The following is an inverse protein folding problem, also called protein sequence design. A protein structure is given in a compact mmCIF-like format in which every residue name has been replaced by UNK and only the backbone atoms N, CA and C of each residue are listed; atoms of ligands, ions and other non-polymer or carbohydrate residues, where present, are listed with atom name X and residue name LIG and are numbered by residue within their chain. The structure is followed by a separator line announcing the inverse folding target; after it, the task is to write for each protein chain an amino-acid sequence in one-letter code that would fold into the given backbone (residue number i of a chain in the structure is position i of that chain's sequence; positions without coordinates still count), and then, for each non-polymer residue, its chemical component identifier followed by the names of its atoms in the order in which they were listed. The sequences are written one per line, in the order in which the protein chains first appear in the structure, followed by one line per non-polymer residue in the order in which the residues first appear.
data_IF_510382675434
#
_entry.id   IF_510382675434
#
_cell.length_a   1.000
_cell.length_b   1.000
_cell.length_c   1.000
_cell.angle_alpha   90.00
_cell.angle_beta   90.00
_cell.angle_gamma   90.00
#
_symmetry.space_group_name_H-M   'P 1'
#
loop_
_entity.id
_entity.type
_entity.pdbx_description
1 polymer ?
#
# COMPACT_ATOMS: atom_id res chain seq x y z
N UNK A 1 17.57 -3.52 -8.56
CA UNK A 1 17.23 -3.92 -7.38
C UNK A 1 16.64 -3.07 -5.91
N UNK A 2 17.64 -2.15 -5.91
CA UNK A 2 17.19 -1.30 -4.83
C UNK A 2 16.72 -0.01 -5.04
N UNK A 3 16.48 0.16 -6.67
CA UNK A 3 15.67 1.19 -6.85
C UNK A 3 14.25 1.42 -7.67
N UNK A 4 13.63 -0.16 -7.41
CA UNK A 4 12.19 -0.23 -7.44
C UNK A 4 11.29 -0.06 -5.80
N UNK A 5 12.13 -0.50 -5.11
CA UNK A 5 11.82 -0.20 -3.17
C UNK A 5 12.15 1.01 -2.68
N UNK A 6 13.34 1.54 -3.62
CA UNK A 6 13.38 3.11 -3.16
C UNK A 6 12.13 4.16 -3.74
N UNK A 7 11.88 3.43 -4.99
CA UNK A 7 10.19 4.35 -5.35
C UNK A 7 9.37 4.60 -4.35
N UNK A 8 9.09 3.08 -3.38
CA UNK A 8 8.01 3.78 -2.56
C UNK A 8 8.86 4.41 -1.47
N UNK A 9 9.81 4.81 -0.82
CA UNK A 9 10.50 5.18 0.00
C UNK A 9 10.70 6.94 -0.59
N UNK A 10 10.87 6.82 -1.93
CA UNK A 10 10.88 8.60 -1.91
C UNK A 10 9.60 8.93 -2.42
N UNK A 11 8.32 8.61 -2.94
CA UNK A 11 7.37 9.29 -2.74
C UNK A 11 6.66 9.47 -1.14
N UNK A 12 7.08 8.88 -0.43
CA UNK A 12 7.09 8.84 1.07
C UNK A 12 7.93 10.33 1.52
N UNK A 13 8.98 10.49 0.86
CA UNK A 13 10.12 11.19 1.36
C UNK A 13 9.74 12.32 0.78
N UNK A 14 9.52 12.35 -0.15
CA UNK A 14 8.64 13.96 -1.17
C UNK A 14 8.01 14.36 -0.14
N UNK A 15 6.99 13.84 0.75
CA UNK A 15 6.03 14.73 1.62
C UNK A 15 7.09 15.67 2.37
N UNK A 16 8.45 15.87 2.87
CA UNK A 16 9.14 16.30 3.58
C UNK A 16 9.80 18.05 2.95
N UNK A 17 9.62 18.12 2.20
CA UNK A 17 9.98 20.23 1.92
C UNK A 17 8.79 20.94 1.98
N UNK A 18 7.90 20.67 2.65
CA UNK A 18 6.58 21.49 3.39
C UNK A 18 6.87 21.83 4.74
N UNK A 19 6.87 23.19 5.26
CA UNK A 19 7.27 23.10 6.56
C UNK A 19 5.84 22.62 7.47
N UNK A 20 6.50 21.76 8.64
CA UNK A 20 5.57 20.90 9.14
C UNK A 20 4.60 21.92 9.94
N UNK A 21 3.13 21.72 8.99
CA UNK A 21 2.16 22.40 9.45
C UNK A 21 1.66 21.74 10.36
N UNK A 22 1.36 22.20 11.87
CA UNK A 22 1.42 22.49 13.39
C UNK A 22 -0.06 20.96 12.93
N UNK A 23 -0.01 19.94 13.40
CA UNK A 23 -1.04 18.57 13.72
C UNK A 23 -2.65 19.60 13.63
N UNK A 24 -3.19 19.69 12.30
CA UNK A 24 -5.02 19.88 12.35
C UNK A 24 -5.19 18.91 13.62
N UNK A 25 -5.97 20.06 14.31
CA UNK A 25 -7.15 19.49 14.75
C UNK A 25 -8.31 19.33 14.19
N UNK A 26 -8.16 18.21 13.36
CA UNK A 26 -9.42 17.63 12.50
C UNK A 26 -10.11 16.42 13.57
N UNK A 27 -11.19 17.52 14.38
CA UNK A 27 -12.32 16.68 14.63
C UNK A 27 -12.79 15.61 13.73
N UNK A 28 -12.81 14.50 13.88
CA UNK A 28 -12.77 13.09 13.28
C UNK A 28 -14.25 13.70 12.71
N UNK A 29 -14.35 13.43 11.41
CA UNK A 29 -15.49 14.07 9.93
C UNK A 29 -15.86 12.55 10.96
N UNK A 30 -17.71 12.36 10.64
CA UNK A 30 -18.15 11.01 11.07
C UNK A 30 -17.95 10.33 9.66
N UNK A 31 -17.14 8.92 10.61
CA UNK A 31 -17.16 7.82 9.27
C UNK A 31 -18.37 7.51 8.50
N UNK A 32 -18.26 7.80 7.26
CA UNK A 32 -19.36 6.98 6.61
C UNK A 32 -19.23 5.91 6.11
N UNK A 33 -18.28 5.14 6.53
CA UNK A 33 -18.22 3.54 6.40
C UNK A 33 -18.94 3.10 7.69
N UNK A 34 -18.80 3.33 8.81
CA UNK A 34 -19.26 3.03 10.00
C UNK A 34 -21.12 2.72 9.98
N UNK A 35 -21.37 3.44 9.11
CA UNK A 35 -23.28 3.08 9.06
C UNK A 35 -23.20 1.62 7.70
N UNK A 36 -22.34 1.15 7.42
CA UNK A 36 -22.61 -0.17 6.53
C UNK A 36 -23.13 -1.06 7.55
N UNK A 37 -23.05 -1.19 8.49
CA UNK A 37 -23.01 -2.45 9.51
C UNK A 37 -22.51 -3.73 9.09
N UNK A 38 -21.34 -3.01 8.69
CA UNK A 38 -20.26 -4.62 8.24
C UNK A 38 -19.75 -4.73 10.01
N UNK A 39 -19.60 -6.13 9.67
CA UNK A 39 -18.27 -6.99 10.32
C UNK A 39 -17.45 -5.97 10.91
N UNK A 40 -16.61 -5.66 12.04
CA UNK A 40 -15.23 -4.76 11.78
C UNK A 40 -14.09 -5.64 12.29
N UNK A 41 -13.08 -4.84 11.68
CA UNK A 41 -11.72 -5.37 11.87
C UNK A 41 -11.01 -4.26 12.76
N UNK A 42 -11.09 -4.47 14.06
CA UNK A 42 -10.23 -2.88 14.26
C UNK A 42 -8.59 -3.23 14.66
N UNK A 43 -7.65 -2.53 13.92
CA UNK A 43 -6.06 -2.60 14.02
C UNK A 43 -5.41 -1.56 14.89
N UNK A 44 -4.85 -2.12 15.80
CA UNK A 44 -4.04 -0.92 16.27
C UNK A 44 -2.52 -1.23 16.03
N UNK A 45 -2.16 0.00 15.17
CA UNK A 45 -0.59 -0.39 14.60
C UNK A 45 0.38 0.63 16.21
N UNK A 46 1.23 -0.35 16.11
CA UNK A 46 2.33 0.10 17.60
C UNK A 46 3.76 0.75 17.08
N UNK A 47 4.43 0.95 17.85
CA UNK A 47 6.18 0.61 17.49
C UNK A 47 6.81 -0.77 17.43
N UNK A 48 5.59 -1.43 18.22
CA UNK A 48 5.96 -2.89 17.99
C UNK A 48 5.72 -4.50 17.88
N UNK A 49 4.18 -3.62 16.76
CA UNK A 49 3.73 -4.42 15.95
C UNK A 49 2.04 -4.15 15.86
N UNK A 50 1.49 -4.85 15.27
CA UNK A 50 0.04 -4.77 15.21
C UNK A 50 -0.49 -5.52 16.75
N UNK A 51 -2.01 -4.83 16.78
CA UNK A 51 -2.65 -5.28 17.46
C UNK A 51 -4.04 -5.69 17.13
N UNK A 52 -4.85 -6.45 17.64
CA UNK A 52 -6.25 -6.58 17.34
C UNK A 52 -6.58 -7.32 16.08
N UNK A 53 -5.44 -7.97 15.64
CA UNK A 53 -5.31 -8.83 14.63
C UNK A 53 -6.30 -10.06 14.87
N UNK A 54 -6.81 -11.32 14.49
CA UNK A 54 -7.20 -12.62 15.35
C UNK A 54 -5.92 -13.51 14.38
N UNK A 55 -5.88 -14.61 15.42
CA UNK A 55 -5.32 -15.95 14.52
C UNK A 55 -6.26 -16.34 13.36
N UNK A 56 -7.72 -16.00 13.59
CA UNK A 56 -8.28 -16.74 12.69
C UNK A 56 -10.01 -15.60 12.54
N UNK A 57 -10.58 -15.69 11.26
CA UNK A 57 -11.30 -14.87 11.29
C UNK A 57 -12.32 -15.79 10.30
N UNK A 58 -13.94 -15.20 10.24
CA UNK A 58 -14.56 -16.12 9.02
C UNK A 58 -14.75 -14.66 7.91
N UNK A 59 -14.68 -15.52 6.85
CA UNK A 59 -14.70 -15.37 5.42
C UNK A 59 -15.71 -14.37 5.66
N UNK A 60 -15.77 -13.00 4.90
CA UNK A 60 -16.46 -11.61 4.97
C UNK A 60 -15.81 -10.48 4.19
N UNK A 61 -16.77 -9.33 4.17
CA UNK A 61 -16.73 -8.05 4.07
C UNK A 61 -16.36 -7.18 5.26
N UNK A 62 -15.05 -6.62 5.43
CA UNK A 62 -15.23 -5.99 6.88
C UNK A 62 -14.71 -4.39 6.46
N UNK A 63 -15.11 -3.79 7.39
CA UNK A 63 -15.14 -2.55 7.83
C UNK A 63 -13.82 -2.63 9.02
N UNK A 64 -12.57 -2.22 8.02
CA UNK A 64 -10.56 -2.38 8.69
C UNK A 64 -10.79 -0.97 8.99
N UNK A 65 -11.07 -0.89 10.65
CA UNK A 65 -10.31 0.49 11.13
C UNK A 65 -9.17 0.42 12.03
N UNK A 66 -8.26 0.99 10.98
CA UNK A 66 -6.81 0.98 12.24
C UNK A 66 -6.54 2.28 12.63
N UNK A 67 -5.45 2.05 13.45
CA UNK A 67 -5.53 3.28 14.40
C UNK A 67 -4.14 3.54 14.65
N UNK A 68 -3.40 4.49 14.38
CA UNK A 68 -2.02 4.13 14.41
C UNK A 68 -1.31 4.85 16.00
N UNK A 69 -0.94 4.20 17.06
CA UNK A 69 -0.55 4.79 18.36
C UNK A 69 0.24 5.98 17.75
N UNK A 70 0.53 6.94 19.30
CA UNK A 70 1.63 8.13 18.89
C UNK A 70 2.78 7.70 19.16
N UNK A 71 2.97 6.18 19.90
CA UNK A 71 4.46 5.90 19.59
C UNK A 71 4.76 5.24 17.91
N UNK A 72 4.30 5.04 17.06
CA UNK A 72 4.65 4.65 15.51
C UNK A 72 5.54 5.41 15.04
N UNK A 73 6.12 6.15 15.35
CA UNK A 73 6.84 7.41 14.79
C UNK A 73 6.50 8.38 13.46
N UNK A 74 7.53 8.85 13.23
CA UNK A 74 6.88 9.98 12.49
C UNK A 74 5.86 9.85 11.23
N UNK A 75 6.39 8.53 10.96
CA UNK A 75 5.16 8.50 9.72
C UNK A 75 3.86 7.48 10.15
N UNK A 76 3.49 7.44 11.47
CA UNK A 76 2.30 6.43 11.49
C UNK A 76 2.43 5.33 11.17
N UNK A 77 1.17 4.83 11.07
CA UNK A 77 1.26 3.22 11.09
C UNK A 77 0.02 2.84 9.74
N UNK A 78 0.49 1.63 9.40
CA UNK A 78 -0.43 1.63 7.49
C UNK A 78 0.14 -0.27 8.16
N UNK A 79 -1.30 -0.87 7.25
CA UNK A 79 -1.55 -2.00 7.71
C UNK A 79 -2.29 -2.16 6.04
N UNK A 80 -1.51 -3.46 5.15
CA UNK A 80 -2.20 -3.92 3.78
C UNK A 80 -1.93 -5.35 4.17
N UNK A 81 -3.08 -6.10 3.95
CA UNK A 81 -3.34 -7.41 3.75
C UNK A 81 -3.15 -8.08 2.47
N UNK A 82 -2.56 -9.16 2.39
CA UNK A 82 -1.88 -9.95 1.33
C UNK A 82 -2.19 -11.71 1.49
N UNK A 83 -2.74 -12.15 0.49
CA UNK A 83 -3.18 -13.39 0.75
C UNK A 83 -1.86 -14.24 -0.51
N UNK A 84 -0.96 -14.96 -0.11
CA UNK A 84 -0.31 -15.64 -1.08
C UNK A 84 -0.98 -16.63 -2.53
N UNK A 85 -0.56 -16.80 -3.19
CA UNK A 85 -1.11 -18.26 -3.89
C UNK A 85 0.04 -19.51 -4.21
N UNK A 86 -0.43 -20.23 -4.23
CA UNK A 86 0.38 -21.46 -4.41
C UNK A 86 1.72 -21.95 -3.26
N UNK A 87 1.78 -20.80 -2.05
CA UNK A 87 2.94 -21.33 -1.21
C UNK A 87 2.19 -20.74 0.15
N UNK A 88 2.98 -21.29 1.29
CA UNK A 88 2.74 -20.77 2.19
C UNK A 88 3.00 -19.06 2.86
N UNK A 89 2.27 -18.36 3.52
CA UNK A 89 3.19 -17.56 4.38
C UNK A 89 4.21 -16.54 4.63
N UNK A 90 4.94 -17.84 4.88
CA UNK A 90 5.99 -18.10 5.40
C UNK A 90 7.06 -18.29 4.51
N UNK A 91 6.56 -18.46 3.75
CA UNK A 91 7.75 -19.03 2.10
C UNK A 91 7.75 -17.39 1.28
N UNK A 92 6.50 -17.34 1.37
CA UNK A 92 5.85 -15.82 0.84
C UNK A 92 6.62 -14.78 1.65
N UNK A 93 7.32 -14.77 2.39
CA UNK A 93 7.29 -13.58 3.30
C UNK A 93 9.45 -13.82 3.36
N UNK A 94 9.43 -15.12 2.87
CA UNK A 94 11.06 -15.45 2.64
C UNK A 94 11.39 -15.03 1.10
N UNK A 95 10.79 -15.07 0.40
CA UNK A 95 11.15 -15.07 -0.91
C UNK A 95 11.26 -13.21 -0.86
N UNK A 96 10.04 -12.54 -0.03
CA UNK A 96 10.50 -10.97 -0.13
C UNK A 96 11.63 -10.03 0.49
N UNK A 97 12.10 -11.24 1.20
CA UNK A 97 13.00 -10.99 2.52
C UNK A 97 14.27 -10.67 1.49
N UNK A 98 14.79 -11.63 0.19
CA UNK A 98 15.83 -12.13 -0.53
C UNK A 98 16.70 -12.79 0.11
N UNK A 99 17.79 -13.09 -0.66
CA UNK A 99 18.94 -13.82 0.10
C UNK A 99 19.57 -13.16 0.71
N UNK A 100 20.46 -13.80 1.86
CA UNK A 100 20.79 -12.79 3.38
C UNK A 100 21.76 -12.32 2.30
N UNK A 101 22.59 -10.82 2.70
CA UNK A 101 23.30 -9.93 2.39
C UNK A 101 24.83 -10.79 2.07
N UNK A 102 25.11 -11.46 2.89
CA UNK A 102 26.68 -12.82 2.94
C UNK A 102 26.70 -13.89 2.32
N UNK A 103 25.29 -14.30 0.65
CA UNK A 103 24.94 -15.10 0.05
C UNK A 103 25.92 -14.59 -0.75
N UNK A 104 25.87 -13.54 -1.41
CA UNK A 104 26.66 -12.50 -2.63
C UNK A 104 28.21 -12.83 -2.68
N UNK A 105 28.82 -13.63 -2.23
CA UNK A 105 30.20 -13.39 -2.24
C UNK A 105 30.73 -13.39 -3.55
N UNK A 106 30.41 -12.57 -4.18
CA UNK A 106 30.96 -12.72 -6.15
C UNK A 106 31.44 -11.22 -5.87
N UNK A 107 32.38 -10.65 -6.32
CA UNK A 107 32.84 -9.46 -7.67
C UNK A 107 31.89 -8.59 -8.07
N UNK A 108 31.58 -7.67 -7.28
CA UNK A 108 30.52 -6.47 -7.75
C UNK A 108 31.00 -5.74 -9.52
N UNK A 109 30.84 -6.25 -10.15
CA UNK A 109 31.33 -5.69 -11.58
C UNK A 109 30.08 -5.91 -12.42
N UNK A 110 28.79 -5.58 -12.29
CA UNK A 110 27.68 -6.28 -13.23
C UNK A 110 27.72 -4.92 -13.62
N UNK A 111 27.51 -4.44 -15.25
CA UNK A 111 27.51 -3.34 -16.04
C UNK A 111 25.79 -3.28 -15.59
N UNK A 112 25.74 -1.73 -15.70
CA UNK A 112 24.10 -1.23 -15.94
C UNK A 112 23.50 -1.38 -17.31
N UNK A 113 22.51 -1.94 -17.05
CA UNK A 113 21.67 -2.30 -18.18
C UNK A 113 20.37 -1.66 -17.22
N UNK A 114 19.76 -0.75 -18.55
CA UNK A 114 18.10 0.11 -18.03
C UNK A 114 17.58 -0.60 -18.37
N UNK A 115 16.35 -0.87 -17.33
CA UNK A 115 15.44 -1.91 -17.29
C UNK A 115 14.07 -0.84 -16.80
N UNK A 116 13.87 -0.40 -18.82
CA UNK A 116 12.63 -0.01 -18.76
C UNK A 116 11.78 -1.16 -18.60
N UNK A 117 10.36 -1.03 -17.69
CA UNK A 117 9.70 -1.59 -17.39
C UNK A 117 8.61 -2.78 -18.23
N UNK A 118 9.13 -3.33 -19.37
CA UNK A 118 8.96 -4.70 -19.96
C UNK A 118 9.29 -5.69 -19.57
N UNK A 119 8.57 -6.57 -18.71
CA UNK A 119 8.69 -7.84 -19.01
C UNK A 119 9.55 -8.82 -19.88
N UNK A 120 10.76 -9.21 -19.54
CA UNK A 120 11.27 -9.87 -20.75
C UNK A 120 10.81 -11.18 -21.05
N UNK A 121 10.29 -11.62 -22.33
CA UNK A 121 9.96 -12.57 -23.13
C UNK A 121 11.11 -14.06 -22.56
N UNK A 122 11.92 -13.57 -22.40
CA UNK A 122 12.83 -15.37 -21.94
C UNK A 122 13.27 -14.92 -20.63
N UNK A 123 12.52 -15.73 -19.90
CA UNK A 123 12.87 -16.16 -18.25
C UNK A 123 14.37 -16.70 -18.00
N UNK A 124 15.35 -15.46 -17.76
CA UNK A 124 16.06 -15.51 -17.48
C UNK A 124 16.81 -14.27 -16.72
N UNK A 125 16.13 -13.33 -16.02
CA UNK A 125 16.36 -12.11 -15.13
C UNK A 125 16.40 -12.69 -13.67
N UNK A 126 18.19 -12.65 -13.06
CA UNK A 126 18.56 -12.18 -12.00
C UNK A 126 18.34 -10.92 -11.75
N UNK A 127 17.00 -10.29 -11.53
CA UNK A 127 16.58 -9.17 -10.44
C UNK A 127 14.94 -8.90 -10.03
N UNK A 128 14.23 -9.37 -11.20
CA UNK A 128 12.55 -9.30 -10.82
C UNK A 128 12.04 -10.20 -9.18
N UNK A 129 10.50 -8.84 -8.90
CA UNK A 129 10.37 -9.60 -7.88
C UNK A 129 9.57 -11.24 -8.27
N UNK A 130 10.05 -11.40 -6.96
CA UNK A 130 9.50 -13.09 -7.21
C UNK A 130 7.77 -13.19 -7.63
N UNK A 131 7.81 -14.04 -8.62
CA UNK A 131 6.53 -14.83 -9.96
C UNK A 131 5.44 -14.55 -8.46
N UNK A 132 5.77 -14.82 -7.35
CA UNK A 132 4.70 -15.28 -6.11
C UNK A 132 4.07 -14.06 -5.71
N UNK A 133 4.79 -13.15 -6.48
CA UNK A 133 4.11 -11.41 -6.05
C UNK A 133 3.05 -11.01 -6.79
N UNK A 134 3.36 -11.81 -8.04
CA UNK A 134 2.29 -11.01 -9.42
C UNK A 134 0.77 -11.99 -8.77
N UNK A 135 0.85 -13.39 -8.55
CA UNK A 135 -0.06 -14.01 -8.16
C UNK A 135 -0.58 -14.14 -7.15
N UNK A 136 -0.30 -13.10 -5.89
CA UNK A 136 -0.68 -13.28 -4.46
C UNK A 136 -1.73 -12.03 -4.91
N UNK A 137 -3.19 -12.69 -3.89
CA UNK A 137 -4.48 -11.41 -3.69
C UNK A 137 -4.49 -10.55 -2.58
N UNK A 138 -4.34 -8.69 -3.49
CA UNK A 138 -4.12 -7.82 -2.72
C UNK A 138 -5.72 -7.78 -2.31
N UNK A 139 -6.31 -7.49 -1.13
CA UNK A 139 -7.27 -6.94 -0.16
C UNK A 139 -6.84 -5.51 -0.25
N UNK A 140 -6.04 -4.98 -0.32
CA UNK A 140 -6.12 -3.95 0.21
C UNK A 140 -5.06 -3.38 1.49
N UNK A 141 -5.33 -1.81 1.77
CA UNK A 141 -4.76 -1.29 2.99
C UNK A 141 -5.01 0.14 3.10
N UNK A 142 -4.87 0.72 4.15
CA UNK A 142 -4.54 1.90 4.85
C UNK A 142 -3.62 2.52 6.02
N UNK A 143 -3.44 3.81 5.89
CA UNK A 143 -2.45 4.37 6.38
C UNK A 143 -3.34 5.61 7.46
N UNK A 144 -2.80 5.34 8.43
CA UNK A 144 -3.38 6.60 9.60
C UNK A 144 -2.29 7.07 9.96
N UNK A 145 -1.95 8.39 10.38
CA UNK A 145 -0.93 9.25 11.09
C UNK A 145 -0.56 8.91 12.41
N UNK A 146 0.25 9.12 13.14
CA UNK A 146 0.08 9.37 14.73
C UNK A 146 -0.43 9.82 15.61
N UNK A 147 -1.54 8.99 16.23
CA UNK A 147 -2.77 9.28 17.16
C UNK A 147 -3.87 9.43 16.06
N UNK A 148 -4.46 9.41 14.87
CA UNK A 148 -5.25 9.38 13.93
C UNK A 148 -5.63 7.71 13.86
N UNK A 149 -6.82 8.20 13.17
CA UNK A 149 -7.16 6.03 12.37
C UNK A 149 -7.91 6.66 11.24
N UNK A 150 -7.59 5.57 10.54
CA UNK A 150 -8.12 5.74 8.74
C UNK A 150 -9.04 3.60 8.86
N UNK A 151 -9.88 4.00 7.73
CA UNK A 151 -10.59 2.76 7.62
C UNK A 151 -10.62 2.67 6.52
N UNK A 152 -11.00 1.02 5.88
CA UNK A 152 -11.30 0.57 4.71
C UNK A 152 -12.05 -0.17 4.78
N UNK A 153 -13.20 -0.61 3.73
CA UNK A 153 -13.98 -1.71 3.11
C UNK A 153 -13.51 -2.62 2.34
N UNK A 154 -13.01 -3.57 2.79
CA UNK A 154 -12.13 -5.00 2.11
C UNK A 154 -12.69 -6.46 2.22
N UNK A 155 -13.17 -7.22 1.21
CA UNK A 155 -13.14 -8.17 1.36
C UNK A 155 -11.75 -9.32 1.76
N UNK A 156 -12.02 -10.35 2.34
CA UNK A 156 -11.18 -11.51 2.88
C UNK A 156 -12.22 -12.97 2.74
N UNK A 157 -11.44 -13.50 1.41
CA UNK A 157 -11.56 -14.84 1.25
C UNK A 157 -11.44 -15.46 1.66
N UNK A 158 -11.51 -16.93 2.05
CA UNK A 158 -11.10 -18.00 2.48
C UNK A 158 -9.41 -18.67 2.09
N UNK A 159 -8.76 -18.60 3.18
CA UNK A 159 -7.14 -18.78 3.07
C UNK A 159 -6.39 -17.84 4.12
N UNK A 160 -4.86 -18.62 3.75
CA UNK A 160 -4.16 -18.15 4.73
C UNK A 160 -3.77 -16.24 4.62
N UNK A 161 -3.56 -15.45 5.44
CA UNK A 161 -3.27 -14.14 5.06
C UNK A 161 -2.20 -13.47 5.84
N UNK A 162 -1.72 -12.62 5.27
CA UNK A 162 -0.24 -11.58 6.03
C UNK A 162 -0.93 -10.19 5.90
N UNK A 163 -0.89 -9.67 7.55
CA UNK A 163 -0.91 -8.71 7.59
C UNK A 163 0.30 -7.33 7.96
N UNK A 164 0.59 -6.76 7.29
CA UNK A 164 2.34 -6.17 6.86
C UNK A 164 1.86 -4.36 6.86
N UNK A 165 3.02 -3.77 6.63
CA UNK A 165 3.47 -2.63 6.81
C UNK A 165 3.19 -2.23 5.35
N UNK A 166 3.55 -3.26 3.91
CA UNK A 166 3.52 -2.80 2.68
C UNK A 166 4.78 -1.91 2.55
N UNK A 167 5.98 -1.96 3.28
CA UNK A 167 7.29 -1.58 3.37
C UNK A 167 7.88 -2.26 4.14
N UNK A 168 8.79 -3.41 3.59
CA UNK A 168 10.18 -4.15 4.16
C UNK A 168 11.16 -3.47 5.30
N UNK A 169 11.17 -1.96 5.32
CA UNK A 169 11.89 -1.49 6.25
C UNK A 169 11.48 -1.02 7.62
N UNK A 170 9.76 -1.51 7.84
CA UNK A 170 8.91 -1.20 8.74
C UNK A 170 9.23 -2.08 9.78
N UNK A 171 9.42 -1.24 11.16
CA UNK A 171 9.65 -2.30 12.19
C UNK A 171 8.51 -3.21 12.58
N UNK A 172 7.72 -2.84 12.10
CA UNK A 172 6.43 -3.61 12.49
C UNK A 172 6.46 -5.13 11.79
N UNK A 173 7.02 -6.03 12.71
CA UNK A 173 6.96 -7.69 12.47
C UNK A 173 5.04 -7.73 11.29
N UNK A 174 5.39 -8.59 10.23
CA UNK A 174 3.77 -9.29 9.80
C UNK A 174 3.41 -10.32 10.76
N UNK A 175 1.75 -10.17 10.60
CA UNK A 175 0.93 -11.32 11.60
C UNK A 175 0.41 -12.06 10.35
N UNK A 176 0.40 -13.33 10.63
CA UNK A 176 -0.11 -14.77 9.79
C UNK A 176 -1.51 -14.83 10.16
N UNK A 177 -2.36 -14.99 10.03
CA UNK A 177 -3.87 -15.40 10.19
C UNK A 177 -4.84 -15.90 9.09
N UNK A 178 -5.54 -17.02 9.51
CA UNK A 178 -6.43 -17.49 8.86
C UNK A 178 -8.02 -17.21 8.67
N UNK A 179 -8.24 -16.82 7.18
CA UNK A 179 -9.35 -16.55 7.01
C UNK A 179 -10.35 -17.94 6.81
N UNK A 180 -11.62 -18.20 7.37
CA UNK A 180 -11.98 -19.62 7.50
C UNK A 180 -12.92 -19.50 6.71
N UNK A 181 -13.92 -20.45 6.42
CA UNK A 181 -15.35 -20.85 6.24
C UNK A 181 -15.33 -20.04 4.52
N UNK A 182 -17.09 -20.00 4.12
CA UNK A 182 -16.97 -19.40 2.79
C UNK A 182 -17.06 -18.45 2.87
N UNK A 183 -16.81 -17.31 1.53
CA UNK A 183 -17.39 -16.21 1.53
C UNK A 183 -18.87 -15.90 1.06
N UNK A 184 -19.68 -15.18 1.34
CA UNK A 184 -21.06 -15.19 1.65
C UNK A 184 -21.45 -14.45 -0.02
N UNK A 185 -22.43 -15.12 -0.36
CA UNK A 185 -22.10 -15.12 -1.86
C UNK A 185 -23.36 -13.99 -2.21
N UNK A 186 -23.92 -13.96 -0.92
CA UNK A 186 -24.93 -11.80 -1.01
C UNK A 186 -24.31 -10.69 -0.44
N UNK A 187 -23.06 -10.98 -0.35
CA UNK A 187 -22.44 -9.20 -0.17
C UNK A 187 -23.06 -8.05 -1.08
N UNK A 188 -23.55 -7.05 -0.27
CA UNK A 188 -24.24 -5.95 -0.74
C UNK A 188 -22.91 -5.06 -0.75
N UNK A 189 -23.30 -5.13 -1.68
CA UNK A 189 -21.72 -3.25 -2.50
C UNK A 189 -22.13 -2.19 -1.97
N UNK A 190 -21.24 -1.82 -1.32
CA UNK A 190 -21.63 -0.51 -0.14
C UNK A 190 -22.36 0.38 -1.58
N UNK A 191 -23.15 1.40 -1.62
CA UNK A 191 -23.03 2.74 -2.02
C UNK A 191 -21.53 3.76 -2.34
N UNK A 192 -20.81 3.67 -3.37
CA UNK A 192 -19.91 4.86 -3.68
C UNK A 192 -20.23 5.88 -3.94
N UNK A 193 -19.35 6.81 -3.72
CA UNK A 193 -19.32 8.38 -4.65
C UNK A 193 -18.99 8.27 -5.95
N UNK A 194 -17.72 7.85 -6.33
CA UNK A 194 -17.37 7.21 -7.71
C UNK A 194 -17.03 5.98 -7.52
N UNK A 195 -16.18 5.69 -8.80
CA UNK A 195 -15.05 4.57 -8.98
C UNK A 195 -13.95 4.71 -9.60
N UNK A 196 -12.87 4.74 -8.61
CA UNK A 196 -11.49 4.59 -9.64
C UNK A 196 -10.90 3.22 -10.18
N UNK A 197 -11.04 3.15 -11.51
CA UNK A 197 -10.51 2.04 -12.03
C UNK A 197 -9.17 2.17 -12.27
N UNK A 198 -8.18 1.19 -11.73
CA UNK A 198 -6.53 1.34 -11.87
C UNK A 198 -6.28 0.02 -13.18
N UNK A 199 -5.47 0.04 -13.83
CA UNK A 199 -4.66 -0.82 -14.82
C UNK A 199 -3.29 -0.63 -15.48
N UNK A 200 -3.26 -1.33 -16.52
CA UNK A 200 -1.26 -0.91 -17.02
C UNK A 200 -1.77 0.76 -17.85
N UNK A 201 -1.24 1.27 -17.37
CA UNK A 201 -0.91 2.61 -17.69
C UNK A 201 -2.11 3.54 -17.48
N UNK A 202 -3.16 3.37 -16.45
CA UNK A 202 -4.28 4.14 -16.53
C UNK A 202 -4.99 3.82 -15.26
N UNK A 203 -4.69 5.21 -14.50
CA UNK A 203 -5.63 5.46 -13.34
C UNK A 203 -6.58 6.23 -13.60
N UNK A 204 -8.07 6.20 -13.33
CA UNK A 204 -8.98 7.21 -14.21
C UNK A 204 -10.39 6.79 -13.25
N UNK A 205 -10.85 7.85 -12.93
CA UNK A 205 -12.45 8.00 -12.30
C UNK A 205 -13.28 7.94 -13.27
N UNK A 206 -14.24 6.24 -13.46
CA UNK A 206 -14.54 5.74 -14.58
C UNK A 206 -16.25 6.19 -14.22
N UNK A 207 -16.70 6.24 -13.36
CA UNK A 207 -18.26 6.44 -12.82
C UNK A 207 -17.94 7.44 -12.03
N UNK A 208 -19.14 7.88 -11.66
CA UNK A 208 -19.13 9.20 -10.76
C UNK A 208 -18.45 10.42 -11.00
N UNK A 209 -18.13 10.83 -10.09
CA UNK A 209 -16.96 11.77 -9.98
C UNK A 209 -16.79 12.43 -8.47
N UNK A 210 -15.50 13.28 -8.11
CA UNK A 210 -14.57 13.70 -7.38
C UNK A 210 -15.14 14.93 -6.62
N UNK A 211 -16.24 15.10 -5.85
CA UNK A 211 -16.51 15.75 -5.20
C UNK A 211 -15.64 16.80 -3.55
N UNK A 212 -15.63 18.16 -3.17
CA UNK A 212 -15.17 18.34 -1.64
C UNK A 212 -16.24 17.39 -0.60
N UNK A 213 -15.31 16.95 0.59
CA UNK A 213 -15.78 16.59 1.31
C UNK A 213 -15.99 14.96 1.48
N UNK A 214 -16.45 14.55 2.76
CA UNK A 214 -16.65 13.08 2.45
C UNK A 214 -17.16 11.88 1.45
N UNK A 215 -16.31 11.33 0.72
CA UNK A 215 -16.54 10.34 0.19
C UNK A 215 -16.21 9.09 0.36
N UNK A 216 -17.39 7.68 -0.24
CA UNK A 216 -16.76 6.35 -0.29
C UNK A 216 -16.22 6.20 -1.91
N UNK A 217 -15.22 5.37 -1.98
CA UNK A 217 -14.71 5.64 -3.05
C UNK A 217 -14.28 4.10 -3.28
N UNK A 218 -14.76 3.93 -4.40
CA UNK A 218 -14.58 1.90 -4.97
C UNK A 218 -13.28 2.24 -5.58
N UNK A 219 -12.19 1.27 -5.35
CA UNK A 219 -11.30 1.08 -6.04
C UNK A 219 -11.02 -0.42 -6.71
N UNK A 220 -11.01 -0.56 -8.47
CA UNK A 220 -10.87 -1.50 -8.66
C UNK A 220 -9.84 -1.69 -9.80
N UNK A 221 -9.41 -3.05 -9.59
CA UNK A 221 -7.95 -3.28 -10.59
C UNK A 221 -8.30 -3.78 -11.54
N UNK A 222 -8.44 -3.48 -12.74
CA UNK A 222 -8.76 -4.45 -14.10
C UNK A 222 -7.60 -4.77 -14.85
N UNK A 223 -6.26 -4.43 -14.19
CA UNK A 223 -5.14 -4.47 -15.12
C UNK A 223 -4.90 -6.61 -14.69
N UNK A 224 -3.83 -6.66 -15.38
CA UNK A 224 -3.29 -8.46 -14.72
C UNK A 224 -2.17 -7.87 -13.85
N UNK A 225 -1.66 -7.09 -13.47
CA UNK A 225 -0.60 -7.00 -12.57
C UNK A 225 -1.11 -5.91 -11.42
N UNK A 226 -0.84 -6.04 -10.47
CA UNK A 226 -1.05 -5.31 -9.37
C UNK A 226 -0.94 -3.49 -9.25
N UNK A 227 -1.88 -2.96 -8.84
CA UNK A 227 -1.96 -1.71 -9.32
C UNK A 227 -2.18 -0.93 -7.66
N UNK A 228 -1.39 -0.27 -7.71
CA UNK A 228 -1.68 0.76 -6.14
C UNK A 228 -2.12 2.17 -6.52
N UNK A 229 -3.05 3.19 -5.66
CA UNK A 229 -3.35 4.38 -5.78
C UNK A 229 -2.98 4.76 -4.35
N UNK A 230 -2.06 5.43 -4.38
CA UNK A 230 -2.08 6.78 -3.46
C UNK A 230 -2.50 7.83 -3.24
N UNK A 231 -3.64 8.43 -2.06
CA UNK A 231 -3.89 9.80 -1.83
C UNK A 231 -3.56 10.56 -0.60
N UNK A 232 -2.86 11.35 -1.13
CA UNK A 232 -2.91 12.68 0.24
C UNK A 232 -3.60 13.85 -0.18
N UNK A 233 -3.93 14.86 1.23
CA UNK A 233 -3.79 15.67 1.10
C UNK A 233 -3.20 16.69 1.14
N UNK A 234 -2.79 17.82 0.09
CA UNK A 234 -1.60 18.80 0.02
C UNK A 234 -2.15 19.86 0.69
N UNK A 235 -1.39 20.97 1.16
CA UNK A 235 -1.46 21.71 2.00
C UNK A 235 -2.64 22.66 1.22
N UNK A 236 -3.65 23.55 2.15
CA UNK A 236 -4.33 24.35 1.06
C UNK A 236 -4.10 25.86 0.36
N UNK A 237 -2.48 25.83 0.73
CA UNK A 237 -2.35 27.10 -0.73
C UNK A 237 -1.50 26.29 -1.84
N UNK A 238 -1.48 24.52 -1.64
CA UNK A 238 -1.11 23.94 -2.99
C UNK A 238 -1.58 24.46 -4.37
N UNK A 239 -1.22 24.54 -4.98
CA UNK A 239 -1.44 25.01 -6.58
C UNK A 239 -1.16 24.28 -7.55
N UNK A 240 -2.03 23.59 -8.73
CA UNK A 240 -1.73 22.91 -9.79
C UNK A 240 0.13 23.37 -10.04
N UNK A 241 0.38 24.48 -10.07
CA UNK A 241 1.85 24.97 -11.15
C UNK A 241 2.99 24.43 -9.92
N UNK A 242 2.21 24.49 -8.83
CA UNK A 242 3.16 23.41 -7.77
C UNK A 242 3.41 22.59 -7.99
N UNK A 243 2.29 21.50 -8.32
CA UNK A 243 1.82 20.17 -8.38
C UNK A 243 2.76 19.80 -9.43
N UNK A 244 2.44 21.01 -10.87
CA UNK A 244 3.51 20.08 -12.01
C UNK A 244 4.64 20.16 -12.15
N UNK A 245 5.06 21.35 -11.58
CA UNK A 245 6.41 21.10 -11.64
C UNK A 245 7.78 20.33 -10.45
N UNK A 246 6.55 20.32 -9.43
CA UNK A 246 7.14 18.59 -8.91
C UNK A 246 7.46 17.35 -9.50
N UNK A 247 5.95 17.10 -10.39
CA UNK A 247 6.26 15.74 -11.32
C UNK A 247 7.17 15.76 -12.62
N UNK A 248 7.47 17.44 -12.99
CA UNK A 248 8.27 17.72 -14.00
C UNK A 248 9.60 17.26 -13.78
N UNK A 249 10.44 18.00 -12.22
CA UNK A 249 10.87 17.68 -11.17
C UNK A 249 11.85 15.97 -11.22
N UNK A 250 10.35 15.59 -10.89
CA UNK A 250 10.41 13.69 -10.73
C UNK A 250 10.86 13.10 -11.99
N UNK A 251 10.17 13.88 -12.86
CA UNK A 251 10.56 12.92 -14.69
C UNK A 251 11.98 13.10 -14.78
N UNK A 252 12.45 14.32 -14.73
CA UNK A 252 13.97 14.90 -14.82
C UNK A 252 14.71 13.95 -14.18
N UNK A 253 14.29 13.74 -13.09
CA UNK A 253 15.43 12.99 -12.11
C UNK A 253 15.56 11.21 -12.43
N UNK A 254 14.24 11.14 -12.86
CA UNK A 254 13.95 9.67 -13.56
C UNK A 254 15.16 9.44 -15.11
N UNK A 255 14.79 10.52 -15.83
CA UNK A 255 15.39 10.75 -16.85
C UNK A 255 16.66 10.71 -17.22
N UNK A 256 17.43 11.32 -15.93
CA UNK A 256 18.73 11.74 -15.42
C UNK A 256 19.62 10.64 -15.06
N UNK A 257 18.87 9.69 -14.50
CA UNK A 257 19.56 8.36 -14.05
C UNK A 257 20.46 8.65 -12.75
N UNK A 258 20.88 10.16 -12.37
CA UNK A 258 21.45 10.36 -11.62
C UNK A 258 20.40 11.00 -10.06
N UNK A 259 20.95 10.35 -9.14
CA UNK A 259 19.78 11.00 -7.90
C UNK A 259 20.22 12.29 -7.58
N UNK A 260 19.79 13.24 -6.98
CA UNK A 260 20.13 13.97 -6.77
C UNK A 260 21.01 14.24 -5.20
N UNK A 261 22.10 14.60 -5.39
CA UNK A 261 22.84 14.95 -4.13
C UNK A 261 22.17 15.36 -3.35
N UNK A 262 22.02 14.83 -1.87
CA UNK A 262 21.12 15.17 -0.59
C UNK A 262 22.49 16.39 -0.04
N UNK A 263 22.12 17.22 0.21
CA UNK A 263 23.77 18.32 1.09
C UNK A 263 22.77 18.45 2.13
#
# INVERSE_FOLDING_TARGET
MRRLFSLVALLLAMSMLAPVATAQDATPAASGLADLGLPTLDVTVTAAGYEGIPESLEAGRYLVTITAAEDTGEFGGNVAFVQPSGVSADEFLGMLAGPPPDASGGDSASPVVDAEATPAEDGSEAGGPPAALFEATFAGGTFAVPGQSAEIVLDLPPGEWIAEAGDPEASQEPIIFEVTGEMPVDLAEPESSATLTMGEYVIKVTEGELSAGPQVLKIENIGAQPHFVFGSRGPDDLTEEQIQVALDEEQAVGDSGTPPAYS
#
